data_IF_984471056468
#
_entry.id   IF_984471056468
#
_cell.length_a   1.000
_cell.length_b   1.000
_cell.length_c   1.000
_cell.angle_alpha   90.00
_cell.angle_beta   90.00
_cell.angle_gamma   90.00
#
_symmetry.space_group_name_H-M   'P 1'
#
loop_
_entity.id
_entity.type
_entity.pdbx_description
1 polymer ?
#
# COMPACT_ATOMS: atom_id res chain seq x y z
N UNK A 1 0.61 -19.77 -4.76
CA UNK A 1 0.40 -19.54 -4.13
C UNK A 1 0.81 -17.08 -4.07
N UNK A 2 -0.60 -16.11 -4.29
CA UNK A 2 -0.35 -15.16 -4.62
C UNK A 2 -1.07 -13.92 -3.94
N UNK A 3 -2.13 -14.11 -2.50
CA UNK A 3 -2.72 -13.81 -1.76
C UNK A 3 -2.01 -13.03 -0.99
N UNK A 4 -0.99 -12.04 -1.38
CA UNK A 4 0.19 -11.40 -0.72
C UNK A 4 -0.58 -9.65 -0.70
N UNK A 5 0.22 -9.02 0.37
CA UNK A 5 -0.26 -7.57 -0.06
C UNK A 5 1.31 -6.22 0.62
N UNK A 6 1.63 -5.57 0.17
CA UNK A 6 2.67 -4.63 0.26
C UNK A 6 2.28 -3.39 1.12
N UNK A 7 2.34 -3.04 1.91
CA UNK A 7 2.54 -2.10 3.34
C UNK A 7 3.49 -0.91 2.84
N UNK A 8 3.15 0.37 2.21
CA UNK A 8 3.62 1.30 2.90
C UNK A 8 3.19 2.36 3.61
N UNK A 9 4.74 2.87 4.84
CA UNK A 9 4.16 3.72 5.91
C UNK A 9 4.97 4.97 5.55
N UNK A 10 4.33 5.95 6.05
CA UNK A 10 5.76 7.56 6.09
C UNK A 10 6.90 7.25 6.89
N UNK A 11 7.29 7.89 6.45
CA UNK A 11 9.31 7.61 7.01
C UNK A 11 8.67 8.33 8.50
N UNK A 12 8.01 9.54 8.33
CA UNK A 12 7.66 10.02 9.47
C UNK A 12 6.58 9.25 11.03
N UNK A 13 6.90 7.66 10.56
CA UNK A 13 6.06 6.98 11.88
C UNK A 13 7.77 6.39 12.35
N UNK A 14 7.27 6.50 13.60
CA UNK A 14 8.55 5.34 14.50
C UNK A 14 7.52 4.33 14.21
N UNK A 15 8.14 3.23 14.08
CA UNK A 15 6.98 1.96 14.40
C UNK A 15 7.51 1.25 15.25
N UNK A 16 8.64 1.86 16.10
CA UNK A 16 9.41 1.31 17.76
C UNK A 16 8.94 2.10 18.60
N UNK A 17 7.70 3.25 18.51
CA UNK A 17 6.82 3.66 19.25
C UNK A 17 5.73 3.31 19.18
N UNK A 18 5.00 3.40 20.19
CA UNK A 18 3.29 3.06 20.19
C UNK A 18 2.95 4.60 19.44
N UNK A 19 1.98 3.97 18.54
CA UNK A 19 1.39 5.06 17.38
C UNK A 19 0.47 6.26 18.35
N UNK A 20 0.91 7.48 18.38
CA UNK A 20 0.23 8.37 19.69
C UNK A 20 -1.41 8.64 18.63
N UNK A 21 -1.38 9.04 17.31
CA UNK A 21 -2.27 8.84 16.33
C UNK A 21 -2.39 8.27 15.29
N UNK A 22 -3.56 7.57 15.16
CA UNK A 22 -4.16 6.62 14.06
C UNK A 22 -3.53 7.34 12.46
N UNK A 23 -3.08 6.94 11.44
CA UNK A 23 -2.75 7.24 10.18
C UNK A 23 -4.70 6.44 8.96
N UNK A 24 -4.50 7.37 8.37
CA UNK A 24 -5.76 7.04 7.02
C UNK A 24 -4.65 5.99 6.62
N UNK A 25 -5.77 4.79 6.16
CA UNK A 25 -5.16 3.97 5.39
C UNK A 25 -5.73 4.08 3.99
N UNK A 26 -5.12 3.91 2.97
CA UNK A 26 -5.80 4.17 1.18
C UNK A 26 -5.24 2.55 0.94
N UNK A 27 -6.33 1.86 0.67
CA UNK A 27 -6.60 0.46 -0.21
C UNK A 27 -6.31 0.31 -1.64
N UNK A 28 -5.09 0.45 -2.57
CA UNK A 28 -5.04 0.30 -3.53
C UNK A 28 -5.40 -1.03 -4.56
N UNK A 29 -6.16 -1.16 -5.40
CA UNK A 29 -6.94 -2.25 -5.88
C UNK A 29 -6.17 -2.42 -7.47
N UNK A 30 -5.32 -3.20 -7.99
CA UNK A 30 -5.00 -2.89 -9.61
C UNK A 30 -6.38 -3.02 -10.53
N UNK A 31 -6.13 -3.09 -11.63
CA UNK A 31 -6.93 -2.87 -12.36
C UNK A 31 -6.60 -3.95 -13.34
N UNK A 32 -7.06 -4.28 -14.72
CA UNK A 32 -6.51 -5.35 -16.09
C UNK A 32 -7.52 -5.88 -15.92
N UNK A 33 -8.71 -5.72 -16.17
CA UNK A 33 -10.07 -6.53 -16.38
C UNK A 33 -10.29 -7.64 -16.17
N UNK A 34 -9.81 -8.47 -14.84
CA UNK A 34 -9.96 -9.45 -14.38
C UNK A 34 -9.34 -10.86 -14.72
N UNK A 35 -8.16 -10.05 -15.65
CA UNK A 35 -7.14 -11.32 -16.84
C UNK A 35 -6.23 -10.73 -16.40
N UNK A 36 -5.87 -9.62 -16.20
CA UNK A 36 -4.45 -8.83 -15.97
C UNK A 36 -4.34 -8.38 -14.53
N UNK A 37 -2.66 -7.91 -14.22
CA UNK A 37 -2.51 -7.23 -13.14
C UNK A 37 -2.09 -7.40 -12.07
N UNK A 38 -0.93 -7.01 -11.13
CA UNK A 38 -0.12 -7.07 -10.34
C UNK A 38 -0.25 -5.82 -9.11
N UNK A 39 -0.85 -5.95 -7.85
CA UNK A 39 0.13 -4.84 -7.01
C UNK A 39 1.45 -4.75 -6.95
N UNK A 40 2.18 -5.58 -7.45
CA UNK A 40 3.53 -5.10 -7.32
C UNK A 40 4.42 -4.67 -8.73
N UNK A 41 3.57 -3.62 -9.18
CA UNK A 41 3.88 -3.20 -10.54
C UNK A 41 4.50 -1.69 -10.08
N UNK A 42 5.72 -1.56 -10.70
CA UNK A 42 6.61 -0.02 -10.47
C UNK A 42 5.60 1.09 -10.05
N UNK A 43 4.57 1.06 -11.19
CA UNK A 43 3.67 2.07 -11.61
C UNK A 43 2.82 2.67 -9.90
N UNK A 44 2.66 1.16 -8.94
CA UNK A 44 1.80 1.32 -7.93
C UNK A 44 2.59 1.75 -6.61
N UNK A 45 4.12 2.12 -7.09
CA UNK A 45 5.06 2.02 -5.97
C UNK A 45 4.71 2.89 -4.76
N UNK A 46 4.18 2.74 -3.76
CA UNK A 46 3.18 3.71 -2.82
C UNK A 46 3.96 4.81 -1.67
N UNK A 47 5.50 4.35 -2.24
CA UNK A 47 6.19 5.38 -1.20
C UNK A 47 6.39 6.64 -0.71
N UNK A 48 5.70 6.82 -2.53
CA UNK A 48 5.77 8.45 -2.51
C UNK A 48 4.39 9.00 -1.90
N UNK A 49 3.38 8.58 -2.71
CA UNK A 49 2.29 8.75 -1.83
C UNK A 49 2.06 8.88 -0.43
N UNK A 50 2.74 7.69 0.27
CA UNK A 50 2.04 7.24 1.76
C UNK A 50 3.32 8.54 2.30
N UNK A 51 4.32 8.72 2.04
CA UNK A 51 5.26 10.32 2.37
C UNK A 51 4.44 11.23 2.43
N UNK A 52 3.96 11.37 1.12
CA UNK A 52 3.42 12.58 0.49
C UNK A 52 2.38 12.97 1.66
N UNK A 53 1.29 12.58 1.44
CA UNK A 53 -0.12 12.26 1.84
C UNK A 53 0.09 12.44 3.27
N UNK A 54 1.15 11.70 4.26
CA UNK A 54 1.38 11.55 5.65
C UNK A 54 -0.07 9.76 5.75
N UNK A 55 0.22 8.91 5.05
CA UNK A 55 -0.89 7.60 4.98
C UNK A 55 -0.64 6.47 4.69
N UNK A 56 -1.34 5.82 5.57
CA UNK A 56 -0.49 4.01 4.75
C UNK A 56 -1.28 3.92 3.71
N UNK A 57 -0.23 3.41 2.90
CA UNK A 57 -0.70 2.63 1.47
C UNK A 57 -0.62 1.08 1.60
N UNK A 58 -1.84 0.61 1.54
CA UNK A 58 -1.92 -1.03 0.85
C UNK A 58 -2.26 -1.14 -0.94
N UNK A 59 -1.11 -2.12 -1.32
CA UNK A 59 -1.58 -2.58 -2.43
C UNK A 59 -2.09 -3.95 -2.22
N UNK A 60 -2.71 -4.45 -2.65
CA UNK A 60 -3.29 -5.78 -2.34
C UNK A 60 -3.57 -6.58 -3.76
N UNK A 61 -2.67 -8.24 -3.96
CA UNK A 61 -3.00 -9.18 -5.03
C UNK A 61 -4.31 -9.58 -4.71
N UNK A 62 -4.49 -10.07 -5.86
CA UNK A 62 -5.95 -11.04 -6.47
C UNK A 62 -5.67 -11.83 -7.09
N UNK A 63 -7.17 -13.14 -6.95
CA UNK A 63 -6.78 -13.78 -8.57
C UNK A 63 -7.04 -13.49 -9.61
N UNK A 64 -6.54 -13.59 -10.82
CA UNK A 64 -6.83 -13.20 -11.88
C UNK A 64 -7.53 -14.46 -12.37
#
# INVERSE_FOLDING_TARGET
>A
DCLYLNIFVPVSVNLSLPIATPLPVMVWIHGGDFIAGSASKPLYDGRFISNYSNTVVVNMEYRL
#
